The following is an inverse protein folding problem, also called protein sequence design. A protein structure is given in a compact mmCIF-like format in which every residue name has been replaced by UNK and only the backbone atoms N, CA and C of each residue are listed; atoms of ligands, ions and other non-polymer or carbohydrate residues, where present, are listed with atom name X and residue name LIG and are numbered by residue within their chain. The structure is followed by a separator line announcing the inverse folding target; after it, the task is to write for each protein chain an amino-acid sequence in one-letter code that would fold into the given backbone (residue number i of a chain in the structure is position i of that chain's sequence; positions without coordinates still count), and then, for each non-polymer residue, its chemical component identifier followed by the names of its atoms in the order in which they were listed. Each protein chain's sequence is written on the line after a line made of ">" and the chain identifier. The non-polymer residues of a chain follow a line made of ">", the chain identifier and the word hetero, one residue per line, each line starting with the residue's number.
data_IF_853833530157
#
_entry.id   IF_853833530157
#
_cell.length_a   1.000
_cell.length_b   1.000
_cell.length_c   1.000
_cell.angle_alpha   90.00
_cell.angle_beta   90.00
_cell.angle_gamma   90.00
#
_symmetry.space_group_name_H-M   'P 1'
#
loop_
_entity.id
_entity.type
_entity.pdbx_description
1 polymer ?
#
# COMPACT_ATOMS: atom_id res chain seq x y z
N UNK A 1 -9.37 10.85 -27.26
CA UNK A 1 -9.47 11.48 -25.38
C UNK A 1 -8.83 10.27 -24.91
N UNK A 2 -7.76 10.39 -24.71
CA UNK A 2 -7.42 8.72 -23.84
C UNK A 2 -7.46 9.44 -22.55
N UNK A 3 -8.25 8.41 -21.56
CA UNK A 3 -8.68 8.61 -19.96
C UNK A 3 -7.47 8.29 -19.30
N UNK A 4 -7.19 9.33 -19.20
CA UNK A 4 -5.91 9.48 -18.01
C UNK A 4 -6.52 8.84 -16.29
N UNK A 5 -6.94 7.62 -16.68
CA UNK A 5 -7.15 7.40 -15.16
C UNK A 5 -6.16 7.41 -14.00
N UNK A 6 -6.23 9.32 -13.59
CA UNK A 6 -5.49 9.37 -12.30
C UNK A 6 -5.33 8.15 -11.39
N UNK A 7 -3.73 7.89 -11.71
CA UNK A 7 -3.88 6.77 -10.42
C UNK A 7 -3.77 7.11 -9.08
N UNK A 8 -4.64 6.60 -8.10
CA UNK A 8 -4.64 7.82 -6.78
C UNK A 8 -3.53 7.41 -6.41
N UNK A 9 -2.71 8.68 -6.56
CA UNK A 9 -1.55 9.19 -5.26
C UNK A 9 -1.95 9.13 -4.07
N UNK A 10 -2.50 8.18 -3.14
CA UNK A 10 -2.62 7.70 -2.32
C UNK A 10 -1.36 8.07 -1.80
N UNK A 11 -1.06 9.02 -1.05
CA UNK A 11 0.08 9.42 -0.21
C UNK A 11 0.41 8.81 1.10
N UNK A 12 0.75 7.67 0.53
CA UNK A 12 1.38 6.57 1.31
C UNK A 12 3.24 6.57 1.58
N UNK A 13 3.37 7.81 0.62
CA UNK A 13 5.06 8.08 0.32
C UNK A 13 6.27 7.86 1.18
N UNK A 14 5.73 8.83 2.06
CA UNK A 14 6.72 8.90 3.24
C UNK A 14 7.15 7.52 4.08
N UNK A 15 6.12 6.74 4.35
CA UNK A 15 6.78 5.26 5.01
C UNK A 15 7.39 4.32 3.77
N UNK A 16 7.21 4.56 2.78
CA UNK A 16 7.23 3.50 1.67
C UNK A 16 9.00 3.85 0.95
N UNK A 17 9.17 5.66 0.93
CA UNK A 17 10.56 5.70 0.52
C UNK A 17 11.70 6.04 1.40
N UNK A 18 11.64 5.55 2.57
CA UNK A 18 12.70 5.33 3.39
C UNK A 18 13.30 3.61 3.06
N UNK A 19 12.52 3.09 2.51
CA UNK A 19 12.53 1.51 2.15
C UNK A 19 12.99 1.44 0.81
N UNK A 20 12.46 1.70 -0.02
CA UNK A 20 12.91 1.76 -1.55
C UNK A 20 11.71 1.30 -2.09
N UNK A 21 10.68 1.17 -1.35
CA UNK A 21 9.69 -0.04 -1.46
C UNK A 21 8.54 1.14 -2.27
N UNK A 22 8.19 0.40 -3.26
CA UNK A 22 7.03 0.63 -4.25
C UNK A 22 5.89 0.07 -3.90
N UNK A 23 4.77 0.29 -4.21
CA UNK A 23 3.23 -0.11 -3.63
C UNK A 23 2.68 0.43 -5.08
N UNK A 24 1.81 -0.55 -5.82
CA UNK A 24 1.51 -0.12 -6.87
C UNK A 24 0.03 -0.99 -7.34
N UNK A 25 -1.32 0.00 -6.96
CA UNK A 25 -2.19 -0.74 -7.14
C UNK A 25 -2.52 -1.70 -8.64
N UNK A 26 -2.45 -2.70 -8.19
CA UNK A 26 -2.96 -3.96 -9.29
C UNK A 26 -4.20 -3.87 -9.70
N UNK A 27 -5.43 -4.24 -8.63
CA UNK A 27 -6.38 -3.79 -9.14
C UNK A 27 -7.02 -3.10 -7.94
N UNK A 28 -7.97 -1.80 -8.03
CA UNK A 28 -8.47 -1.38 -6.90
C UNK A 28 -9.94 -1.75 -6.87
N UNK A 29 -10.62 -1.27 -5.70
CA UNK A 29 -12.77 -1.14 -5.90
C UNK A 29 -12.77 0.08 -5.23
N UNK A 30 -13.63 0.75 -5.38
CA UNK A 30 -14.15 1.58 -4.51
C UNK A 30 -14.97 1.60 -3.22
N UNK A 31 -14.19 2.03 -2.26
CA UNK A 31 -15.17 1.50 -0.70
C UNK A 31 -14.53 0.19 -0.80
N UNK A 32 -15.16 -0.27 0.26
CA UNK A 32 -14.75 -1.79 0.80
C UNK A 32 -15.06 -3.17 -0.35
N UNK A 33 -13.88 -3.51 -0.41
CA UNK A 33 -13.69 -4.67 -1.15
C UNK A 33 -12.39 -5.39 -1.65
N UNK A 34 -12.05 -6.25 -2.50
CA UNK A 34 -10.74 -6.71 -2.71
C UNK A 34 -9.67 -5.73 -3.31
N UNK A 35 -9.03 -5.31 -3.16
CA UNK A 35 -7.80 -4.56 -3.03
C UNK A 35 -6.57 -5.50 -3.55
N UNK A 36 -5.57 -5.43 -4.70
CA UNK A 36 -4.96 -6.08 -5.13
C UNK A 36 -3.86 -5.20 -4.97
N UNK A 37 -2.49 -5.64 -4.76
CA UNK A 37 -1.65 -3.97 -5.06
C UNK A 37 0.15 -4.72 -5.05
N UNK A 38 0.48 -4.54 -5.78
CA UNK A 38 2.03 -5.26 -6.47
C UNK A 38 2.56 -4.53 -5.28
N UNK A 39 3.92 -5.45 -4.82
CA UNK A 39 4.91 -4.63 -3.67
C UNK A 39 6.23 -4.77 -4.71
N UNK A 40 7.23 -3.82 -4.94
CA UNK A 40 8.22 -3.41 -5.43
C UNK A 40 8.94 -3.17 -4.54
N UNK A 41 10.70 -3.94 -4.47
CA UNK A 41 11.56 -3.67 -3.27
C UNK A 41 12.78 -3.13 -4.36
N UNK A 42 13.45 -2.05 -4.79
CA UNK A 42 14.84 -2.17 -5.75
C UNK A 42 14.60 -2.32 -6.83
N UNK A 43 13.07 -1.91 -7.18
CA UNK A 43 12.53 -1.97 -8.81
C UNK A 43 12.26 -3.22 -9.06
N UNK A 44 12.58 -3.92 -8.20
CA UNK A 44 11.86 -5.52 -8.37
C UNK A 44 10.56 -5.85 -7.32
N UNK A 45 10.05 -6.73 -8.52
CA UNK A 45 8.45 -7.04 -7.49
C UNK A 45 8.68 -8.44 -6.50
N UNK A 46 8.93 -8.36 -5.59
CA UNK A 46 8.79 -9.02 -4.19
C UNK A 46 7.31 -9.34 -4.01
N UNK A 47 6.45 -8.99 -4.08
CA UNK A 47 4.86 -9.78 -3.31
C UNK A 47 3.84 -8.75 -4.02
N UNK A 48 2.73 -9.47 -4.30
CA UNK A 48 1.75 -9.35 -4.76
C UNK A 48 0.41 -9.35 -3.54
N UNK A 49 0.20 -7.93 -3.19
CA UNK A 49 -0.70 -8.94 -1.13
C UNK A 49 -2.02 -8.15 -2.34
N UNK A 50 -3.37 -9.32 -1.54
CA UNK A 50 -4.55 -9.66 -1.48
C UNK A 50 -4.97 -8.68 -0.28
N UNK A 51 -5.89 -8.14 0.08
CA UNK A 51 -6.69 -7.30 1.00
C UNK A 51 -7.63 -7.19 0.96
N UNK A 52 -8.37 -7.38 1.77
CA UNK A 52 -10.44 -7.43 1.86
C UNK A 52 -10.78 -6.24 2.70
N UNK A 53 -10.94 -5.05 2.04
CA UNK A 53 -10.58 -3.60 2.92
C UNK A 53 -10.87 -2.27 2.30
N UNK A 54 -10.61 -1.14 2.10
CA UNK A 54 -10.48 -0.07 1.30
C UNK A 54 -9.22 -0.17 1.03
N UNK A 55 -8.42 0.88 -0.35
CA UNK A 55 -7.37 0.56 -0.98
C UNK A 55 -6.30 1.60 0.77
N UNK A 56 -6.24 2.29 1.51
CA UNK A 56 -5.95 2.54 2.44
C UNK A 56 -5.12 1.28 3.48
N UNK A 57 -5.98 0.70 3.93
CA UNK A 57 -6.17 -0.55 4.28
C UNK A 57 -5.06 -1.57 3.84
N UNK A 58 -5.55 -1.55 2.64
CA UNK A 58 -3.98 -2.60 1.81
C UNK A 58 -2.71 -2.00 1.43
N UNK A 59 -2.72 -0.56 1.21
CA UNK A 59 -1.34 -0.16 1.54
C UNK A 59 -0.65 -0.21 2.68
N UNK A 60 -1.48 0.04 3.89
CA UNK A 60 -0.74 -0.16 4.82
C UNK A 60 -0.33 -1.27 5.56
N UNK A 61 -1.06 -2.32 5.09
CA UNK A 61 -0.77 -3.71 5.57
C UNK A 61 0.16 -3.80 4.27
N UNK A 62 0.61 -3.97 2.80
CA UNK A 62 1.81 -3.73 2.55
C UNK A 62 2.68 -3.13 3.11
N UNK A 63 2.76 -1.99 3.30
CA UNK A 63 4.29 -1.51 4.19
C UNK A 63 4.00 -2.35 5.68
N UNK A 64 3.14 -2.72 6.53
CA UNK A 64 2.99 -3.15 7.48
C UNK A 64 4.31 -4.55 7.46
N UNK A 65 3.96 -5.58 6.36
CA UNK A 65 4.79 -6.44 6.09
C UNK A 65 6.34 -6.64 5.96
N UNK A 66 6.44 -4.89 5.78
CA UNK A 66 7.98 -4.61 5.64
C UNK A 66 8.23 -3.48 7.14
N UNK A 67 7.54 -3.32 7.76
CA UNK A 67 8.18 -2.72 8.99
C UNK A 67 8.18 -3.28 10.31
N UNK A 68 9.02 -2.75 10.73
CA UNK A 68 9.51 -3.12 12.53
C UNK A 68 9.04 -2.16 13.64
N UNK A 69 8.68 -3.27 14.29
CA UNK A 69 7.63 -2.62 15.67
C UNK A 69 8.56 -1.21 16.47
N UNK A 70 10.09 -1.59 16.50
CA UNK A 70 10.60 -0.07 16.84
C UNK A 70 10.30 1.09 15.69
N UNK A 71 9.51 1.22 14.84
CA UNK A 71 9.85 2.40 13.86
C UNK A 71 8.57 3.02 14.20
N UNK A 72 8.92 4.36 14.05
CA UNK A 72 8.11 5.78 15.03
C UNK A 72 6.36 5.71 13.88
N UNK A 73 6.52 4.75 12.67
CA UNK A 73 5.03 4.55 11.87
C UNK A 73 4.40 3.32 11.95
N UNK A 74 5.26 2.64 12.81
CA UNK A 74 4.02 1.22 12.90
C UNK A 74 3.35 1.66 13.59
N UNK A 75 2.83 1.86 14.67
CA UNK A 75 1.77 1.97 15.22
C UNK A 75 0.50 2.46 14.51
N UNK A 76 0.81 3.57 13.73
CA UNK A 76 0.33 4.29 12.55
C UNK A 76 -0.31 2.64 11.59
N UNK A 77 0.16 2.46 11.43
CA UNK A 77 0.24 1.64 10.14
C UNK A 77 -0.75 0.45 10.51
N UNK A 78 -0.67 -0.37 11.90
CA UNK A 78 -1.01 -1.32 12.40
C UNK A 78 -2.80 -0.60 12.80
N UNK A 79 -2.83 0.76 13.05
CA UNK A 79 -4.33 1.43 13.09
C UNK A 79 -5.02 1.34 11.90
N UNK A 80 -4.17 1.48 11.10
CA UNK A 80 -5.15 2.13 9.57
C UNK A 80 -4.87 0.60 9.16
N UNK A 81 -4.50 -0.22 9.16
CA UNK A 81 -4.97 -1.60 8.66
C UNK A 81 -6.17 -2.12 9.67
N UNK A 82 -6.47 -2.14 10.66
CA UNK A 82 -7.32 -2.53 11.70
C UNK A 82 -8.61 -1.40 11.26
N UNK A 83 -8.79 -0.44 10.98
CA UNK A 83 -9.70 0.55 10.74
C UNK A 83 -10.51 0.73 11.80
#
# INVERSE_FOLDING_TARGET
>A
MTATTAQPTANLDLAAQTRNIHIIPARTVDGVGFQVLDVYKDGVRVNRLRHRGTVRQACARAILGYAHDTQPDFAALVAAVRG
#
